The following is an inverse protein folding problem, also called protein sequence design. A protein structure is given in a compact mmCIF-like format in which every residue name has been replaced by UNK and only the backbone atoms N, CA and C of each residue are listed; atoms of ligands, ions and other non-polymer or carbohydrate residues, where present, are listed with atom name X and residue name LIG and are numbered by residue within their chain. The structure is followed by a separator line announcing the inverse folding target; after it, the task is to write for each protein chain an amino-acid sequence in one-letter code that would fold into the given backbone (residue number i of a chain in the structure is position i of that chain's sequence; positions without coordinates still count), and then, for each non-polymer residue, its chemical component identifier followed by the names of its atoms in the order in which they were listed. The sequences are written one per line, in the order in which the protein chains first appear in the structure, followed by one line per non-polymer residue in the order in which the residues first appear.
data_IF_994647334475
#
_entry.id   IF_994647334475
#
_cell.length_a   1.000
_cell.length_b   1.000
_cell.length_c   1.000
_cell.angle_alpha   90.00
_cell.angle_beta   90.00
_cell.angle_gamma   90.00
#
_symmetry.space_group_name_H-M   'P 1'
#
loop_
_entity.id
_entity.type
_entity.pdbx_description
1 polymer ?
#
# COMPACT_ATOMS: atom_id res chain seq x y z
N UNK A 1 -24.07 8.03 -1.08
CA UNK A 1 -23.26 7.21 -0.46
C UNK A 1 -24.30 5.68 0.56
N UNK A 2 -25.40 6.46 0.88
CA UNK A 2 -26.61 5.61 1.51
C UNK A 2 -27.49 5.00 1.26
N UNK A 3 -27.86 6.06 -0.28
CA UNK A 3 -29.04 5.78 -1.18
C UNK A 3 -29.22 4.64 -2.27
N UNK A 4 -27.92 5.23 -3.37
CA UNK A 4 -27.65 4.55 -4.75
C UNK A 4 -26.76 2.79 -4.33
N UNK A 5 -27.28 2.46 -5.71
CA UNK A 5 -27.14 0.35 -5.50
C UNK A 5 -25.44 0.51 -5.11
N UNK A 6 -25.25 -0.57 -4.41
CA UNK A 6 -23.93 -0.92 -3.56
C UNK A 6 -22.90 -0.83 -4.81
N UNK A 7 -23.47 -1.92 -5.83
CA UNK A 7 -22.22 -2.48 -6.80
C UNK A 7 -21.44 -1.07 -7.68
N UNK A 8 -22.74 -0.25 -7.76
CA UNK A 8 -22.55 1.00 -8.58
C UNK A 8 -21.46 2.11 -8.27
N UNK A 9 -21.62 2.49 -6.83
CA UNK A 9 -21.03 3.29 -5.70
C UNK A 9 -19.51 2.58 -5.60
N UNK A 10 -19.57 1.42 -5.27
CA UNK A 10 -18.01 0.40 -5.59
C UNK A 10 -17.58 0.79 -6.65
N UNK A 11 -17.89 0.53 -8.03
CA UNK A 11 -17.14 0.46 -9.13
C UNK A 11 -16.94 1.81 -9.86
N UNK A 12 -17.50 3.00 -9.14
CA UNK A 12 -17.79 4.25 -9.38
C UNK A 12 -16.16 4.46 -8.74
N UNK A 13 -16.27 3.93 -7.16
CA UNK A 13 -14.78 4.45 -6.54
C UNK A 13 -13.41 4.00 -6.39
N UNK A 14 -13.86 2.37 -7.26
CA UNK A 14 -12.98 1.74 -7.27
C UNK A 14 -11.77 1.29 -8.80
N UNK A 15 -13.11 1.94 -9.57
CA UNK A 15 -11.81 2.07 -11.21
C UNK A 15 -10.63 3.59 -10.71
N UNK A 16 -11.20 4.58 -10.67
CA UNK A 16 -10.10 5.63 -10.60
C UNK A 16 -9.34 5.07 -9.43
N UNK A 17 -9.04 4.16 -8.43
CA UNK A 17 -8.59 3.70 -7.62
C UNK A 17 -7.40 2.43 -8.15
N UNK A 18 -7.94 1.57 -9.40
CA UNK A 18 -7.44 0.58 -9.66
C UNK A 18 -6.10 1.42 -10.81
N UNK A 19 -6.81 2.37 -11.34
CA UNK A 19 -6.24 3.34 -12.11
C UNK A 19 -5.13 4.11 -11.75
N UNK A 20 -4.85 4.24 -10.18
CA UNK A 20 -3.88 4.97 -9.36
C UNK A 20 -2.57 4.02 -9.14
N UNK A 21 -3.32 2.82 -8.76
CA UNK A 21 -2.40 1.45 -8.01
C UNK A 21 -1.63 1.10 -9.63
N UNK A 22 -2.21 1.21 -10.58
CA UNK A 22 -1.74 0.96 -12.11
C UNK A 22 -0.57 1.55 -12.30
N UNK A 23 -1.23 3.34 -12.62
CA UNK A 23 0.17 3.82 -12.54
C UNK A 23 1.14 4.44 -12.10
N UNK A 24 0.87 4.21 -10.69
CA UNK A 24 1.75 4.06 -9.22
C UNK A 24 2.86 3.16 -9.88
N UNK A 25 2.26 2.19 -10.11
CA UNK A 25 3.31 0.70 -10.80
C UNK A 25 4.28 0.55 -11.86
N UNK A 26 3.45 1.61 -13.04
CA UNK A 26 4.89 2.18 -14.12
C UNK A 26 5.54 2.91 -14.22
N UNK A 27 5.26 3.85 -12.62
CA UNK A 27 5.92 5.14 -12.46
C UNK A 27 7.47 4.68 -11.60
N UNK A 28 7.11 3.64 -10.75
CA UNK A 28 8.25 2.80 -10.12
C UNK A 28 9.10 2.13 -10.96
N UNK A 29 8.49 1.26 -12.29
CA UNK A 29 9.14 0.55 -12.92
C UNK A 29 10.03 1.40 -13.82
N UNK A 30 9.46 3.01 -14.37
CA UNK A 30 9.82 3.88 -15.30
C UNK A 30 11.21 4.44 -14.50
N UNK A 31 11.19 4.92 -13.45
CA UNK A 31 12.40 5.49 -12.28
C UNK A 31 13.06 4.59 -12.28
N UNK A 32 13.36 2.52 -11.98
CA UNK A 32 13.95 1.63 -12.25
C UNK A 32 15.40 1.80 -13.64
N UNK A 33 13.80 2.00 -14.07
CA UNK A 33 14.60 1.58 -15.28
C UNK A 33 15.41 2.90 -15.92
N UNK A 34 15.37 4.10 -15.67
CA UNK A 34 16.18 5.16 -15.56
C UNK A 34 17.49 5.10 -15.10
N UNK A 35 17.22 4.84 -13.64
CA UNK A 35 17.98 5.30 -12.84
C UNK A 35 19.32 3.80 -13.13
N UNK A 36 18.79 2.62 -13.75
CA UNK A 36 19.48 1.64 -14.16
C UNK A 36 20.56 2.12 -15.37
N UNK A 37 20.26 3.16 -15.95
CA UNK A 37 21.16 3.81 -17.24
C UNK A 37 22.29 4.30 -16.52
N UNK A 38 21.95 4.79 -15.54
CA UNK A 38 23.38 5.81 -14.84
C UNK A 38 24.66 4.80 -14.83
N UNK A 39 24.52 4.08 -13.27
CA UNK A 39 25.31 3.15 -13.26
C UNK A 39 25.36 2.08 -11.94
N UNK A 40 25.91 1.25 -11.73
CA UNK A 40 25.34 0.18 -10.76
C UNK A 40 25.33 0.80 -9.33
N UNK A 41 26.18 1.71 -8.89
CA UNK A 41 26.47 2.34 -7.94
C UNK A 41 25.14 3.19 -7.34
N UNK A 42 24.14 3.93 -8.59
CA UNK A 42 23.24 4.59 -8.14
C UNK A 42 22.11 3.90 -8.03
N UNK A 43 21.87 2.60 -9.02
CA UNK A 43 20.92 2.03 -8.81
C UNK A 43 20.59 1.26 -7.21
N UNK A 44 21.80 0.61 -6.71
CA UNK A 44 22.12 0.14 -5.16
C UNK A 44 21.64 1.13 -4.53
N UNK A 45 22.21 2.53 -4.53
CA UNK A 45 21.99 3.76 -3.92
C UNK A 45 19.93 3.79 -3.71
N UNK A 46 19.84 3.63 -4.96
CA UNK A 46 17.95 3.89 -4.78
C UNK A 46 17.58 2.49 -4.52
N UNK A 47 18.12 1.11 -4.17
CA UNK A 47 17.70 0.07 -3.64
C UNK A 47 17.86 0.45 -2.05
N UNK A 48 18.64 0.56 -1.39
CA UNK A 48 18.67 0.99 0.00
C UNK A 48 18.30 2.10 0.15
N UNK A 49 18.58 3.26 -0.34
CA UNK A 49 16.77 4.18 0.28
C UNK A 49 15.65 3.81 0.08
N UNK A 50 15.55 2.93 -0.51
CA UNK A 50 13.92 2.32 -1.02
C UNK A 50 13.17 1.92 0.49
N UNK A 51 13.92 1.36 1.62
CA UNK A 51 13.64 1.18 2.93
C UNK A 51 13.19 2.60 3.73
N UNK A 52 13.58 3.99 3.71
CA UNK A 52 13.21 4.85 4.28
C UNK A 52 11.83 5.46 3.36
N UNK A 53 11.90 5.09 2.24
CA UNK A 53 10.96 5.56 1.53
C UNK A 53 9.76 4.88 2.01
N UNK A 54 9.89 3.84 2.36
CA UNK A 54 8.44 2.57 2.72
C UNK A 54 8.09 2.88 4.08
N UNK A 55 8.93 3.53 5.09
CA UNK A 55 8.97 4.05 6.49
C UNK A 55 8.11 4.98 5.90
N UNK A 56 8.40 6.11 5.22
CA UNK A 56 7.72 7.32 4.53
C UNK A 56 5.96 6.99 4.12
N UNK A 57 5.90 5.88 3.70
CA UNK A 57 4.62 5.52 2.89
C UNK A 57 4.10 4.96 4.30
N UNK A 58 4.50 4.08 5.05
CA UNK A 58 4.24 3.23 6.12
C UNK A 58 3.45 4.29 6.97
N UNK A 59 4.04 5.76 7.40
CA UNK A 59 3.09 6.57 8.41
C UNK A 59 2.35 7.28 8.07
N UNK A 60 2.32 7.55 6.22
CA UNK A 60 1.67 8.15 5.55
C UNK A 60 -0.07 7.72 5.38
N UNK A 61 0.07 5.89 4.92
CA UNK A 61 -0.96 4.77 5.13
C UNK A 61 -1.27 5.22 6.59
N UNK A 62 -0.80 4.70 7.53
CA UNK A 62 -1.47 4.82 9.33
C UNK A 62 -2.10 6.10 9.21
N UNK A 63 -2.11 6.91 9.03
CA UNK A 63 -2.64 8.18 9.43
C UNK A 63 -3.62 8.74 8.42
N UNK A 64 -3.48 8.17 6.97
CA UNK A 64 -4.27 8.49 6.11
C UNK A 64 -5.05 7.59 6.08
N UNK A 65 -5.06 6.04 6.39
CA UNK A 65 -5.90 5.32 6.45
C UNK A 65 -7.10 5.33 7.82
N UNK A 66 -6.31 5.76 9.03
CA UNK A 66 -6.65 6.18 10.47
C UNK A 66 -7.57 7.01 10.23
N UNK A 67 -7.18 8.52 9.85
CA UNK A 67 -8.33 9.54 10.02
C UNK A 67 -8.99 9.31 8.86
N UNK A 68 -9.29 8.41 7.71
CA UNK A 68 -9.76 8.28 6.42
C UNK A 68 -11.24 7.24 6.97
N UNK A 69 -10.70 5.89 7.73
CA UNK A 69 -11.88 5.26 7.97
C UNK A 69 -12.76 6.13 8.97
N UNK A 70 -12.16 6.88 9.86
CA UNK A 70 -12.94 7.60 10.62
C UNK A 70 -13.91 8.27 9.91
N UNK A 71 -13.21 9.22 9.61
CA UNK A 71 -13.87 10.59 8.41
C UNK A 71 -15.09 9.91 7.84
N UNK A 72 -15.09 8.78 6.96
CA UNK A 72 -16.32 8.21 6.38
C UNK A 72 -17.47 7.73 7.35
N UNK A 73 -16.75 6.93 8.35
CA UNK A 73 -17.94 6.83 9.08
C UNK A 73 -18.45 7.61 9.50
N UNK A 74 -18.06 9.27 10.31
CA UNK A 74 -18.79 10.30 11.01
C UNK A 74 -19.35 10.82 9.70
N UNK A 75 -18.79 11.02 8.30
CA UNK A 75 -19.85 11.82 7.25
C UNK A 75 -21.30 10.38 7.19
N UNK A 76 -21.26 9.27 7.17
CA UNK A 76 -22.45 8.62 7.51
C UNK A 76 -23.30 8.83 8.46
N UNK A 77 -23.28 9.24 9.71
CA UNK A 77 -23.46 9.41 10.82
C UNK A 77 -23.66 11.01 10.78
N UNK A 78 -23.44 11.57 9.69
CA UNK A 78 -23.94 12.97 9.51
C UNK A 78 -23.31 14.18 10.43
N UNK A 79 -22.12 13.35 10.93
CA UNK A 79 -20.92 14.23 11.92
C UNK A 79 -20.19 15.11 11.70
N UNK A 80 -20.28 16.12 10.40
CA UNK A 80 -19.81 16.80 10.11
C UNK A 80 -18.41 17.45 10.94
N UNK A 81 -18.36 17.92 12.43
CA UNK A 81 -17.51 18.49 12.61
C UNK A 81 -16.47 18.05 13.46
N UNK A 82 -16.89 16.26 13.76
CA UNK A 82 -15.83 15.63 14.11
C UNK A 82 -15.19 15.16 12.89
N UNK A 83 -15.73 14.78 11.68
CA UNK A 83 -14.71 14.50 10.48
C UNK A 83 -13.75 15.96 10.04
N UNK A 84 -14.03 17.04 10.25
CA UNK A 84 -13.10 18.30 9.82
C UNK A 84 -12.10 18.24 10.69
N UNK A 85 -12.28 17.63 12.09
CA UNK A 85 -11.21 17.87 13.17
C UNK A 85 -9.88 17.06 13.11
N UNK A 86 -10.74 15.42 12.69
CA UNK A 86 -9.65 14.44 12.16
C UNK A 86 -9.14 14.85 10.93
N UNK A 87 -9.97 15.50 9.63
CA UNK A 87 -8.93 15.41 8.29
C UNK A 87 -7.78 16.66 8.80
N UNK A 88 -7.99 17.67 9.44
CA UNK A 88 -7.02 18.34 10.15
C UNK A 88 -6.00 17.53 10.80
N UNK A 89 -6.94 16.93 11.75
CA UNK A 89 -5.58 16.36 12.86
C UNK A 89 -4.98 15.31 11.91
N UNK A 90 -5.30 14.45 11.51
CA UNK A 90 -4.39 13.39 10.50
C UNK A 90 -3.48 14.24 9.15
N UNK A 91 -3.69 14.56 8.73
CA UNK A 91 -3.33 15.73 7.40
C UNK A 91 -1.89 16.37 8.65
N UNK A 92 -2.11 17.41 9.57
CA UNK A 92 -0.88 17.46 10.45
C UNK A 92 -0.10 16.97 11.08
N UNK A 93 -0.85 15.73 11.80
CA UNK A 93 -0.03 14.75 12.12
C UNK A 93 0.97 14.22 11.42
N UNK A 94 0.52 13.92 10.13
CA UNK A 94 1.61 13.17 8.93
C UNK A 94 2.57 13.97 8.77
N UNK A 95 2.28 15.48 8.56
CA UNK A 95 3.01 15.72 8.34
C UNK A 95 4.34 15.98 8.58
N UNK A 96 3.58 16.71 10.41
CA UNK A 96 5.06 16.67 11.54
C UNK A 96 5.56 14.95 11.48
N UNK A 97 4.78 14.46 11.33
CA UNK A 97 5.99 12.94 11.55
C UNK A 97 6.87 12.78 10.32
N UNK A 98 6.28 13.43 8.84
CA UNK A 98 7.28 13.69 7.72
C UNK A 98 8.75 14.28 7.76
N UNK A 99 8.04 15.95 8.78
CA UNK A 99 9.49 16.58 9.51
C UNK A 99 10.58 15.64 10.54
N UNK A 100 9.85 14.84 10.93
CA UNK A 100 10.76 14.43 12.08
C UNK A 100 11.61 13.43 11.41
N UNK A 101 10.94 12.55 10.36
CA UNK A 101 11.30 11.91 10.00
C UNK A 101 12.57 12.16 8.99
N UNK A 102 12.35 13.80 7.90
CA UNK A 102 13.52 14.55 7.28
C UNK A 102 14.59 14.59 8.49
N UNK A 103 14.05 15.53 9.31
CA UNK A 103 14.79 15.52 10.95
C UNK A 103 15.81 14.98 11.24
N UNK A 104 15.35 13.96 11.31
CA UNK A 104 16.30 12.73 11.97
C UNK A 104 17.46 12.01 10.73
N UNK A 105 16.85 12.09 9.47
CA UNK A 105 17.30 11.21 8.77
C UNK A 105 18.65 12.27 7.62
N UNK A 106 18.36 13.38 7.81
CA UNK A 106 19.42 14.63 7.32
C UNK A 106 20.40 14.38 8.61
N UNK A 107 20.18 14.42 10.05
CA UNK A 107 20.88 14.91 10.98
C UNK A 107 22.01 13.20 10.89
N UNK A 108 21.10 12.21 10.90
CA UNK A 108 22.25 11.12 10.44
C UNK A 108 22.44 10.50 9.49
N UNK A 109 22.23 10.99 8.82
CA UNK A 109 22.38 10.63 7.02
C UNK A 109 23.47 9.55 6.63
N UNK A 110 24.60 9.78 7.49
CA UNK A 110 25.48 8.86 6.97
C UNK A 110 25.74 7.33 7.90
N UNK A 111 25.36 7.72 9.12
CA UNK A 111 24.97 6.38 9.81
C UNK A 111 24.12 6.01 9.63
N UNK A 112 22.82 6.11 8.91
CA UNK A 112 21.78 5.38 8.41
C UNK A 112 22.03 4.87 6.81
N UNK A 113 22.83 5.65 6.39
CA UNK A 113 23.66 5.02 4.77
C UNK A 113 24.20 3.52 5.02
N UNK A 114 25.04 3.62 6.03
CA UNK A 114 25.66 2.69 6.66
C UNK A 114 25.03 1.69 7.40
N UNK A 115 24.06 1.45 8.20
CA UNK A 115 23.11 0.76 8.46
C UNK A 115 22.40 0.17 7.50
N UNK A 116 21.99 0.53 6.66
CA UNK A 116 21.17 0.39 5.52
C UNK A 116 22.16 -0.41 4.27
N UNK A 117 23.45 -0.84 4.34
CA UNK A 117 23.87 -1.66 3.70
C UNK A 117 25.14 -0.85 2.85
N UNK A 118 24.73 0.43 2.63
CA UNK A 118 26.21 0.93 1.60
C UNK A 118 27.21 0.87 1.53
N UNK A 119 27.95 0.44 1.28
CA UNK A 119 29.87 0.36 1.29
C UNK A 119 30.01 1.55 0.35
N UNK A 120 31.38 1.62 0.73
CA UNK A 120 32.24 3.05 0.84
C UNK A 120 32.30 3.65 -0.72
N UNK A 121 32.21 3.23 -1.86
CA UNK A 121 31.62 3.55 -3.42
C UNK A 121 30.40 3.54 -3.39
N UNK A 122 29.12 2.74 -2.80
CA UNK A 122 27.48 3.32 -3.05
C UNK A 122 27.47 4.42 -1.78
N UNK A 123 28.18 4.53 -0.75
CA UNK A 123 27.64 5.76 0.33
C UNK A 123 27.76 7.03 -0.03
N UNK A 124 28.46 7.78 -1.57
CA UNK A 124 28.21 9.02 -1.66
C UNK A 124 27.16 9.08 -2.60
N UNK A 125 26.66 8.10 -3.29
CA UNK A 125 25.21 8.30 -4.26
C UNK A 125 23.89 8.56 -3.65
N UNK A 126 24.14 7.06 -2.55
CA UNK A 126 23.21 7.33 -1.66
C UNK A 126 22.51 8.14 -0.23
N UNK A 127 24.12 9.22 -0.21
CA UNK A 127 23.78 9.72 0.73
C UNK A 127 23.14 11.38 -0.05
N UNK A 128 23.40 11.17 -1.67
CA UNK A 128 22.79 12.37 -2.45
C UNK A 128 21.66 12.04 -2.36
N UNK A 129 21.02 10.87 -2.71
CA UNK A 129 19.83 10.49 -3.31
C UNK A 129 18.74 10.76 -1.97
N UNK A 130 18.98 10.29 -1.09
CA UNK A 130 18.32 9.76 -0.17
C UNK A 130 17.77 11.13 1.13
N UNK A 131 19.34 11.80 1.10
CA UNK A 131 19.30 13.43 1.44
C UNK A 131 18.10 14.34 0.74
N UNK A 132 17.98 14.37 -0.59
CA UNK A 132 16.81 14.80 -1.32
C UNK A 132 15.94 14.21 -1.23
N UNK A 133 15.45 12.90 -1.02
CA UNK A 133 14.26 12.38 -0.79
C UNK A 133 13.97 12.98 0.59
N UNK A 134 14.54 12.71 1.51
CA UNK A 134 13.83 13.04 2.99
C UNK A 134 13.42 14.50 2.86
N UNK A 135 14.04 15.39 2.42
CA UNK A 135 13.30 16.79 1.98
C UNK A 135 11.95 17.06 1.39
N UNK A 136 11.48 15.49 0.80
CA UNK A 136 10.33 15.36 0.16
C UNK A 136 9.55 14.61 1.11
N UNK A 137 10.00 13.79 2.07
CA UNK A 137 9.30 13.23 3.03
C UNK A 137 7.82 14.15 4.07
N UNK A 138 7.83 15.13 4.11
CA UNK A 138 6.57 15.66 4.78
C UNK A 138 5.19 15.67 3.78
N UNK A 139 5.84 16.02 1.99
CA UNK A 139 4.99 16.03 1.43
C UNK A 139 4.67 15.17 0.95
N UNK A 140 5.13 13.80 0.78
CA UNK A 140 4.93 12.50 0.63
C UNK A 140 4.21 12.12 1.54
N UNK A 141 4.42 12.05 3.19
CA UNK A 141 3.11 11.39 3.74
C UNK A 141 2.03 12.10 3.84
N UNK A 142 1.96 13.55 3.59
CA UNK A 142 0.73 14.11 3.87
C UNK A 142 0.17 14.11 2.52
N UNK A 143 0.66 14.09 1.24
CA UNK A 143 0.29 13.47 -0.22
C UNK A 143 -0.91 11.75 0.42
N UNK A 144 -0.11 11.45 0.56
CA UNK A 144 -0.73 9.87 0.88
C UNK A 144 -2.12 10.15 2.00
N UNK A 145 -2.15 10.99 2.91
CA UNK A 145 -3.31 11.28 3.99
C UNK A 145 -4.19 11.94 2.97
N UNK A 146 -4.03 12.93 2.43
CA UNK A 146 -4.66 13.93 1.34
C UNK A 146 -5.68 12.82 0.17
N UNK A 147 -4.48 12.05 -0.60
CA UNK A 147 -5.44 11.09 -1.08
C UNK A 147 -6.37 9.88 -0.46
N UNK A 148 -6.30 9.55 0.87
CA UNK A 148 -6.40 8.98 1.17
C UNK A 148 -8.00 9.42 2.04
N UNK A 149 -7.82 10.70 2.63
CA UNK A 149 -8.85 11.87 2.98
C UNK A 149 -10.14 11.26 1.93
N UNK A 150 -9.56 11.95 0.74
CA UNK A 150 -11.04 12.31 -0.01
C UNK A 150 -11.19 11.06 -0.76
N UNK A 151 -10.56 9.90 -1.00
CA UNK A 151 -10.81 8.64 -1.31
C UNK A 151 -12.37 8.30 -0.31
N UNK A 152 -11.86 8.56 0.86
CA UNK A 152 -12.70 7.93 1.88
C UNK A 152 -13.95 8.96 2.01
N UNK A 153 -13.92 10.09 1.66
CA UNK A 153 -15.11 10.92 2.00
C UNK A 153 -16.01 10.78 0.33
N UNK A 154 -15.35 9.76 -0.65
CA UNK A 154 -15.93 9.35 -1.83
C UNK A 154 -15.75 10.41 -3.08
N UNK A 155 -14.68 10.86 -2.83
CA UNK A 155 -14.01 11.51 -4.33
C UNK A 155 -12.19 11.14 -4.80
N UNK A 156 -12.83 9.91 -5.21
CA UNK A 156 -11.90 8.98 -5.25
C UNK A 156 -10.93 9.62 -7.30
N UNK A 157 -11.89 9.82 -7.37
CA UNK A 157 -11.35 11.25 -9.31
C UNK A 157 -10.52 12.12 -8.71
N UNK A 158 -10.46 13.05 -7.61
CA UNK A 158 -9.66 14.04 -7.26
C UNK A 158 -8.79 13.68 -6.56
N UNK A 159 -8.67 12.14 -6.00
CA UNK A 159 -7.12 11.63 -5.24
C UNK A 159 -6.10 11.02 -6.63
N UNK A 160 -7.24 10.76 -7.60
CA UNK A 160 -6.72 9.99 -8.67
C UNK A 160 -5.75 10.94 -9.63
N UNK A 161 -6.06 12.18 -9.74
CA UNK A 161 -5.84 13.41 -10.52
C UNK A 161 -4.57 13.28 -9.80
N UNK A 162 -4.44 13.67 -8.80
CA UNK A 162 -2.97 13.92 -7.87
C UNK A 162 -2.21 13.14 -8.11
N UNK A 163 -2.04 11.82 -8.19
CA UNK A 163 -1.07 10.84 -8.27
C UNK A 163 -0.72 10.64 -9.49
N UNK A 164 -1.48 10.75 -10.73
CA UNK A 164 -1.68 10.46 -11.94
C UNK A 164 -0.53 11.88 -12.40
N UNK A 165 -0.97 12.87 -12.11
CA UNK A 165 0.09 13.90 -12.83
C UNK A 165 1.00 13.85 -12.16
N UNK A 166 1.43 13.08 -10.53
CA UNK A 166 2.53 13.26 -9.92
C UNK A 166 3.63 12.05 -10.92
N UNK A 167 2.83 11.16 -11.26
CA UNK A 167 3.62 10.03 -11.29
C UNK A 167 3.84 10.25 -13.56
N UNK A 168 3.26 10.68 -14.42
CA UNK A 168 3.60 11.54 -15.25
C UNK A 168 4.85 12.54 -15.27
N UNK A 169 4.37 13.38 -14.53
CA UNK A 169 5.70 14.17 -14.21
C UNK A 169 7.04 13.80 -13.60
N UNK A 170 7.02 12.90 -12.75
CA UNK A 170 8.26 12.03 -12.44
C UNK A 170 8.77 11.31 -13.85
N UNK A 171 7.99 10.62 -14.53
CA UNK A 171 8.60 10.09 -15.79
C UNK A 171 8.75 11.38 -16.79
N UNK A 172 8.55 11.75 -17.22
CA UNK A 172 8.96 13.36 -17.61
C UNK A 172 10.46 14.08 -17.46
N UNK A 173 10.09 14.00 -15.96
CA UNK A 173 11.37 14.56 -15.41
C UNK A 173 12.65 13.54 -15.14
N UNK A 174 12.67 12.50 -15.06
CA UNK A 174 13.98 11.67 -15.00
C UNK A 174 14.28 11.97 -16.48
N UNK A 175 14.00 11.06 -17.18
CA UNK A 175 15.14 11.61 -18.56
C UNK A 175 15.70 12.73 -18.89
N UNK A 176 15.52 14.14 -18.32
CA UNK A 176 15.38 15.32 -18.66
C UNK A 176 16.74 15.56 -17.52
N UNK A 177 16.53 15.39 -15.62
CA UNK A 177 17.17 15.63 -15.15
C UNK A 177 18.67 15.36 -15.13
N UNK A 178 18.49 13.53 -15.56
CA UNK A 178 19.22 12.70 -15.49
C UNK A 178 20.17 12.95 -16.76
N UNK A 179 19.66 12.85 -17.38
CA UNK A 179 20.82 12.77 -19.06
C UNK A 179 20.61 13.94 -19.77
N UNK A 180 19.68 14.97 -19.46
CA UNK A 180 19.83 16.49 -20.38
C UNK A 180 20.45 17.27 -19.74
N UNK A 181 19.87 17.29 -18.38
CA UNK A 181 20.97 18.00 -17.91
C UNK A 181 22.41 17.66 -16.80
N UNK A 182 22.29 16.31 -17.01
CA UNK A 182 23.68 15.38 -16.54
C UNK A 182 23.67 15.41 -15.11
N UNK A 183 22.51 15.44 -14.23
CA UNK A 183 22.57 15.68 -12.67
C UNK A 183 22.54 14.32 -12.11
N UNK A 184 22.68 13.41 -13.09
CA UNK A 184 23.02 11.67 -12.71
C UNK A 184 22.04 11.28 -11.76
N UNK A 185 21.74 10.87 -10.39
CA UNK A 185 21.49 10.11 -9.33
C UNK A 185 20.51 11.60 -8.73
N UNK A 186 21.39 12.51 -8.46
CA UNK A 186 21.16 13.83 -7.92
C UNK A 186 19.53 14.03 -8.91
N UNK A 187 19.97 14.05 -9.96
CA UNK A 187 18.62 14.32 -10.81
C UNK A 187 17.27 13.49 -10.95
N UNK A 188 17.98 11.98 -10.66
CA UNK A 188 16.79 11.35 -10.24
C UNK A 188 15.33 11.51 -8.82
N UNK A 189 16.61 12.05 -7.70
CA UNK A 189 15.90 12.77 -6.86
C UNK A 189 15.48 13.47 -6.52
N UNK A 190 15.66 14.47 -7.19
CA UNK A 190 15.31 16.11 -8.06
C UNK A 190 13.96 15.86 -8.52
N UNK A 191 13.74 14.63 -9.46
CA UNK A 191 12.81 14.76 -10.14
C UNK A 191 11.61 14.17 -9.15
N UNK A 192 11.55 13.23 -8.59
CA UNK A 192 10.84 12.25 -7.68
C UNK A 192 10.44 13.55 -6.43
N UNK A 193 11.01 14.20 -5.86
CA UNK A 193 10.98 15.41 -5.08
C UNK A 193 9.93 16.33 -5.74
N UNK A 194 10.37 16.68 -7.07
CA UNK A 194 9.49 18.14 -7.25
C UNK A 194 8.22 17.28 -7.84
N UNK A 195 8.01 16.10 -8.64
CA UNK A 195 6.81 15.23 -8.48
C UNK A 195 5.84 14.97 -7.23
N UNK A 196 6.27 14.65 -6.10
CA UNK A 196 6.37 14.64 -4.74
C UNK A 196 5.31 15.82 -4.50
N UNK A 197 6.40 17.23 -4.79
CA UNK A 197 5.69 18.48 -4.44
C UNK A 197 4.40 18.55 -5.16
N UNK A 198 4.24 18.49 -6.48
CA UNK A 198 4.02 18.86 -7.59
C UNK A 198 2.16 18.42 -7.01
N UNK A 199 2.55 17.00 -6.85
CA UNK A 199 1.35 15.91 -6.78
C UNK A 199 0.82 16.67 -5.37
N UNK A 200 1.21 16.91 -4.16
CA UNK A 200 0.85 17.46 -3.01
C UNK A 200 0.14 18.85 -3.29
N UNK A 201 0.59 19.73 -3.94
CA UNK A 201 0.34 21.14 -4.46
C UNK A 201 -1.77 20.46 -5.00
N UNK A 202 -1.49 20.00 -5.95
CA UNK A 202 -2.58 19.82 -6.85
C UNK A 202 -3.49 19.08 -5.73
N UNK A 203 -3.49 17.84 -4.93
CA UNK A 203 -4.08 17.00 -3.64
C UNK A 203 -4.72 18.30 -3.02
N UNK A 204 -3.68 19.15 -2.69
CA UNK A 204 -4.44 20.61 -1.74
C UNK A 204 -5.31 21.51 -2.59
N UNK A 205 -5.21 21.63 -3.87
CA UNK A 205 -5.87 22.14 -4.71
C UNK A 205 -7.34 21.82 -5.03
N UNK A 206 -7.64 20.23 -5.44
CA UNK A 206 -8.53 19.40 -5.27
C UNK A 206 -9.22 18.75 -3.71
N UNK A 207 -8.61 19.19 -2.85
CA UNK A 207 -8.96 19.24 -1.81
C UNK A 207 -10.12 20.43 -1.34
N UNK A 208 -9.80 21.81 -2.20
CA UNK A 208 -10.50 22.95 -2.15
C UNK A 208 -11.64 22.65 -3.13
N UNK A 209 -11.71 22.47 -4.05
CA UNK A 209 -12.55 21.74 -5.18
C UNK A 209 -13.24 20.62 -4.78
N UNK A 210 -14.71 20.63 -4.91
CA UNK A 210 -15.70 19.62 -4.65
C UNK A 210 -16.57 20.06 -3.50
N UNK A 211 -17.21 19.10 -2.81
CA UNK A 211 -17.55 19.29 -1.44
C UNK A 211 -17.05 18.49 -0.61
N UNK A 212 -15.70 18.72 -0.99
CA UNK A 212 -14.80 17.74 0.10
C UNK A 212 -14.74 18.36 1.77
N UNK A 213 -14.68 17.83 2.58
CA UNK A 213 -14.06 18.33 3.91
C UNK A 213 -12.61 19.56 3.76
N UNK A 214 -13.07 20.94 3.88
CA UNK A 214 -11.49 21.53 3.83
C UNK A 214 -10.91 21.43 5.00
N UNK A 215 -9.27 20.99 4.53
CA UNK A 215 -8.03 21.24 6.08
C UNK A 215 -8.06 22.47 6.46
N UNK A 216 -8.26 22.79 7.26
CA UNK A 216 -7.99 24.36 8.47
C UNK A 216 -7.85 24.00 9.43
N UNK A 217 -5.67 24.98 10.01
CA UNK A 217 -5.24 24.58 11.14
C UNK A 217 -5.90 24.89 12.32
N UNK A 218 -7.04 25.85 12.39
CA UNK A 218 -7.84 26.11 13.39
C UNK A 218 -9.10 24.76 13.92
N UNK A 219 -9.00 23.60 13.30
CA UNK A 219 -9.57 22.31 13.07
C UNK A 219 -8.65 21.55 13.82
N UNK A 220 -7.29 21.52 14.03
CA UNK A 220 -6.08 20.73 14.21
C UNK A 220 -6.57 20.54 15.91
N UNK A 221 -6.74 19.34 16.31
CA UNK A 221 -7.33 18.87 17.76
C UNK A 221 -6.64 17.45 17.83
N UNK A 222 -5.30 17.53 18.08
CA UNK A 222 -4.58 16.40 18.67
C UNK A 222 -4.96 15.80 19.95
N UNK A 223 -6.20 15.83 20.28
CA UNK A 223 -6.95 15.48 21.77
C UNK A 223 -6.39 13.60 21.55
N UNK A 224 -5.79 13.29 22.35
CA UNK A 224 -6.05 11.46 22.94
C UNK A 224 -6.83 10.76 22.22
N UNK A 225 -8.49 11.25 21.84
CA UNK A 225 -9.64 10.17 21.27
C UNK A 225 -9.20 10.28 20.15
N UNK A 226 -8.75 11.31 19.47
CA UNK A 226 -8.69 11.55 18.19
C UNK A 226 -7.45 10.71 17.54
N UNK A 227 -6.35 10.94 18.23
CA UNK A 227 -5.13 10.37 17.87
C UNK A 227 -5.22 8.84 18.47
N UNK A 228 -5.79 7.69 19.12
CA UNK A 228 -6.58 6.70 19.29
C UNK A 228 -7.00 5.77 18.35
N UNK A 229 -8.01 6.80 17.75
CA UNK A 229 -8.57 6.68 16.65
C UNK A 229 -7.80 6.53 14.93
N UNK A 230 -6.96 6.88 15.09
CA UNK A 230 -5.86 7.19 14.25
C UNK A 230 -5.31 5.94 14.32
N UNK A 231 -4.81 5.92 15.43
CA UNK A 231 -3.95 3.92 15.81
C UNK A 231 -4.94 3.14 15.51
N UNK A 232 -5.87 3.29 15.64
CA UNK A 232 -6.87 2.16 15.49
C UNK A 232 -6.97 1.74 13.90
N UNK A 233 -7.46 2.85 13.46
CA UNK A 233 -7.53 2.94 11.86
C UNK A 233 -6.33 2.17 11.29
N UNK A 234 -5.23 3.30 11.89
CA UNK A 234 -3.95 2.71 10.82
C UNK A 234 -3.07 2.02 11.18
N UNK A 235 -3.31 1.42 12.47
CA UNK A 235 -2.23 0.49 12.92
C UNK A 235 -2.16 -1.19 11.96
N UNK A 236 -3.45 -1.52 11.62
CA UNK A 236 -3.49 -2.87 10.74
C UNK A 236 -2.69 -2.52 9.17
N UNK A 237 -2.50 -1.07 8.69
CA UNK A 237 -1.90 -0.68 7.65
C UNK A 237 -0.09 -0.39 7.63
N UNK A 238 0.40 0.16 8.74
CA UNK A 238 1.80 -0.17 9.59
C UNK A 238 2.11 -0.98 9.16
N UNK A 239 1.23 -2.04 10.32
CA UNK A 239 1.86 -3.74 10.49
C UNK A 239 1.87 -4.46 8.91
N UNK A 240 0.90 -4.09 8.28
CA UNK A 240 1.18 -4.74 6.93
C UNK A 240 2.10 -4.21 6.08
N UNK A 241 2.79 -2.80 6.26
CA UNK A 241 3.87 -2.38 5.29
C UNK A 241 5.19 -3.05 6.41
N UNK A 242 5.48 -2.91 7.03
CA UNK A 242 6.58 -3.03 8.13
C UNK A 242 7.30 -4.53 7.85
N UNK A 243 6.00 -5.13 8.12
CA UNK A 243 5.64 -6.58 8.17
C UNK A 243 6.09 -7.19 6.43
N UNK A 244 5.74 -6.25 5.87
CA UNK A 244 5.56 -6.97 4.23
C UNK A 244 7.68 -6.43 3.95
N UNK A 245 7.88 -5.31 4.36
CA UNK A 245 9.49 -5.41 4.28
C UNK A 245 10.34 -6.09 4.89
N UNK A 246 10.02 -6.84 6.19
CA UNK A 246 10.64 -7.50 7.09
C UNK A 246 10.50 -8.96 5.73
N UNK A 247 9.67 -9.39 5.42
CA UNK A 247 9.75 -10.47 4.43
C UNK A 247 9.99 -10.55 3.27
N UNK A 248 10.45 -9.39 2.83
CA UNK A 248 10.70 -9.65 1.17
C UNK A 248 12.61 -9.65 1.43
N UNK A 249 13.01 -8.81 3.14
CA UNK A 249 14.23 -9.19 3.06
C UNK A 249 14.52 -10.60 3.56
N UNK A 250 13.77 -11.25 3.94
CA UNK A 250 13.94 -12.95 4.70
C UNK A 250 13.87 -13.36 3.48
N UNK A 251 12.95 -13.04 2.62
CA UNK A 251 12.77 -14.12 1.38
C UNK A 251 14.03 -13.94 0.24
N UNK A 252 14.58 -12.89 -0.13
CA UNK A 252 15.48 -12.90 -0.67
C UNK A 252 16.86 -13.36 0.00
N UNK A 253 17.05 -13.02 0.96
CA UNK A 253 18.43 -13.92 2.07
C UNK A 253 17.89 -15.60 1.71
N UNK A 254 16.63 -15.81 2.32
CA UNK A 254 16.36 -17.45 2.25
C UNK A 254 16.89 -18.10 0.69
N UNK A 255 16.18 -17.24 -0.41
CA UNK A 255 16.45 -17.16 -1.80
C UNK A 255 17.95 -17.56 -2.03
N UNK A 256 18.10 -16.77 -1.70
CA UNK A 256 19.95 -16.08 -1.80
C UNK A 256 21.15 -17.72 -1.80
N UNK A 257 20.91 -18.27 -0.67
CA UNK A 257 20.94 -19.45 -0.38
C UNK A 257 21.35 -20.69 -1.93
N UNK A 258 20.19 -20.62 -2.84
CA UNK A 258 19.82 -20.98 -3.94
C UNK A 258 20.91 -21.02 -4.76
N UNK A 259 21.10 -19.84 -5.02
CA UNK A 259 22.20 -18.72 -5.73
C UNK A 259 21.11 -17.96 -6.85
N UNK A 260 22.00 -16.90 -7.48
CA UNK A 260 21.42 -15.66 -7.93
C UNK A 260 19.68 -16.01 -8.91
N UNK A 261 19.88 -17.60 -9.51
CA UNK A 261 18.54 -17.60 -10.33
C UNK A 261 18.03 -18.38 -9.13
N UNK A 262 17.52 -17.96 -7.88
CA UNK A 262 16.72 -18.03 -7.29
C UNK A 262 16.38 -16.79 -7.00
N UNK A 263 17.01 -16.17 -6.64
CA UNK A 263 16.35 -14.45 -6.27
C UNK A 263 15.95 -14.12 -7.30
N UNK A 264 16.37 -14.12 -8.74
CA UNK A 264 15.93 -13.17 -9.97
C UNK A 264 14.08 -14.30 -9.89
N UNK A 265 14.70 -15.41 -10.18
CA UNK A 265 13.21 -15.56 -10.27
C UNK A 265 11.63 -15.55 -9.50
N UNK A 266 12.29 -15.49 -8.06
CA UNK A 266 11.05 -15.03 -6.70
C UNK A 266 10.98 -13.63 -6.57
N UNK A 267 11.94 -12.61 -7.49
CA UNK A 267 11.74 -11.71 -7.75
C UNK A 267 10.62 -11.43 -8.76
N UNK A 268 10.75 -11.88 -9.75
CA UNK A 268 9.99 -12.15 -10.85
C UNK A 268 8.20 -12.29 -10.36
N UNK A 269 8.31 -13.16 -9.72
CA UNK A 269 6.89 -13.90 -9.45
C UNK A 269 6.54 -12.62 -8.36
N UNK A 270 7.17 -12.43 -7.46
CA UNK A 270 6.50 -11.20 -6.45
C UNK A 270 5.66 -9.76 -6.88
N UNK A 271 7.30 -9.43 -8.07
CA UNK A 271 6.09 -8.24 -8.35
C UNK A 271 5.23 -8.84 -9.84
N UNK A 272 4.80 -10.08 -10.46
CA UNK A 272 3.74 -10.37 -10.70
C UNK A 272 2.72 -10.36 -9.83
N UNK A 273 2.34 -11.14 -9.19
CA UNK A 273 1.78 -10.83 -8.05
C UNK A 273 1.65 -9.38 -7.31
N UNK A 274 2.08 -9.10 -6.84
CA UNK A 274 2.26 -7.56 -6.54
C UNK A 274 1.02 -6.97 -7.60
N UNK A 275 1.48 -6.82 -8.98
CA UNK A 275 0.74 -6.38 -10.11
C UNK A 275 -1.02 -6.96 -10.05
N UNK A 276 -1.38 -8.15 -9.86
CA UNK A 276 -2.27 -8.67 -9.59
C UNK A 276 -3.21 -7.91 -8.71
N UNK A 277 -2.31 -8.04 -7.68
CA UNK A 277 -3.11 -8.14 -6.44
C UNK A 277 -3.43 -6.83 -6.19
N UNK A 278 -3.05 -5.49 -7.15
CA UNK A 278 -3.28 -3.65 -6.68
C UNK A 278 -4.20 -3.72 -7.82
N UNK A 279 -4.97 -4.62 -8.29
CA UNK A 279 -6.50 -5.02 -9.16
C UNK A 279 -7.31 -4.94 -7.53
N UNK A 280 -7.19 -6.36 -7.04
CA UNK A 280 -8.56 -6.06 -5.73
C UNK A 280 -8.01 -5.34 -4.54
N UNK A 281 -7.02 -4.87 -4.28
CA UNK A 281 -6.77 -3.60 -3.64
C UNK A 281 -6.95 -2.51 -3.78
N UNK A 282 -6.94 -2.40 -5.34
CA UNK A 282 -7.69 -0.63 -5.34
C UNK A 282 -9.48 -0.97 -5.66
N UNK A 283 -9.48 -2.44 -6.04
CA UNK A 283 -11.02 -2.71 -5.63
C UNK A 283 -11.71 -2.38 -4.29
N UNK A 284 -11.22 -3.42 -3.43
CA UNK A 284 -11.25 -3.18 -2.16
C UNK A 284 -11.28 -1.28 -0.79
N UNK A 285 -10.43 -0.67 -1.73
CA UNK A 285 -10.38 0.37 -1.47
C UNK A 285 -11.31 1.15 -1.64
N UNK A 286 -11.92 1.13 -3.19
CA UNK A 286 -13.66 1.35 -3.12
C UNK A 286 -14.43 1.26 -2.49
N UNK A 287 -14.38 0.12 -1.60
CA UNK A 287 -15.09 -0.78 -0.82
C UNK A 287 -14.98 0.25 -0.09
N UNK A 288 -14.05 0.63 0.82
CA UNK A 288 -14.17 0.95 2.25
C UNK A 288 -14.68 2.47 2.54
N UNK A 289 -15.36 3.45 1.86
CA UNK A 289 -15.79 4.53 1.72
C UNK A 289 -17.31 4.10 1.65
N UNK A 290 -17.36 2.90 0.94
CA UNK A 290 -18.69 2.95 0.69
C UNK A 290 -19.35 1.99 2.30
N UNK A 291 -18.03 1.55 3.14
CA UNK A 291 -18.58 0.36 3.98
C UNK A 291 -18.33 1.64 4.83
N UNK A 292 -17.54 2.56 5.39
CA UNK A 292 -17.20 3.52 6.48
C UNK A 292 -18.68 4.54 5.92
N UNK A 293 -19.51 4.85 5.35
CA UNK A 293 -20.39 6.03 5.39
C UNK A 293 -21.67 5.10 5.61
N UNK A 294 -22.01 3.80 5.43
CA UNK A 294 -22.96 2.74 5.09
C UNK A 294 -22.94 2.46 7.13
N UNK A 295 -21.86 2.18 7.30
CA UNK A 295 -21.63 1.55 8.81
C UNK A 295 -21.86 2.89 9.68
N UNK A 296 -22.06 4.00 9.60
CA UNK A 296 -22.10 5.04 10.03
C UNK A 296 -23.56 5.58 10.27
N UNK A 297 -23.86 5.14 9.12
CA UNK A 297 -25.20 5.45 9.39
C UNK A 297 -26.20 4.26 9.37
N UNK A 298 -25.58 3.13 10.22
CA UNK A 298 -26.13 1.97 10.87
C UNK A 298 -26.96 1.31 9.71
N UNK A 299 -26.69 1.57 8.68
CA UNK A 299 -27.03 0.74 7.62
C UNK A 299 -26.07 -0.85 7.16
N UNK A 300 -26.27 -1.34 8.63
CA UNK A 300 -25.54 -2.72 8.55
C UNK A 300 -25.42 -3.80 7.17
N UNK A 301 -27.18 -4.02 6.62
CA UNK A 301 -27.04 -4.76 5.33
C UNK A 301 -26.67 -4.62 4.19
N UNK A 302 -26.34 -3.30 4.37
CA UNK A 302 -25.55 -2.61 2.72
C UNK A 302 -24.15 -2.57 3.09
N UNK A 303 -24.06 -2.99 3.99
CA UNK A 303 -22.24 -3.08 4.05
C UNK A 303 -21.76 -4.42 4.12
N UNK A 304 -23.12 -5.35 4.58
CA UNK A 304 -22.73 -7.00 4.09
C UNK A 304 -22.85 -7.40 2.73
N UNK A 305 -24.02 -6.53 1.93
CA UNK A 305 -23.49 -6.39 0.93
C UNK A 305 -23.11 -5.86 -0.42
N UNK A 306 -22.30 -5.22 -0.02
CA UNK A 306 -20.72 -4.53 -0.65
C UNK A 306 -19.63 -5.60 -0.26
N UNK A 307 -19.55 -6.08 0.71
CA UNK A 307 -18.49 -6.81 1.14
C UNK A 307 -18.68 -8.38 0.30
N UNK A 308 -19.85 -8.56 0.23
CA UNK A 308 -20.45 -9.78 -0.73
C UNK A 308 -19.75 -9.47 -1.95
N UNK A 309 -20.42 -8.45 -2.60
CA UNK A 309 -19.87 -8.02 -4.07
C UNK A 309 -18.34 -8.12 -4.43
N UNK A 310 -17.43 -7.70 -3.53
CA UNK A 310 -16.45 -7.16 -4.13
C UNK A 310 -15.71 -8.63 -3.13
N UNK A 311 -15.91 -9.96 -3.05
CA UNK A 311 -15.60 -10.65 -2.67
C UNK A 311 -15.48 -11.64 -3.93
N UNK A 312 -16.83 -11.51 -4.03
CA UNK A 312 -17.48 -12.29 -5.53
C UNK A 312 -16.51 -11.66 -6.55
N UNK A 313 -16.45 -10.68 -6.67
CA UNK A 313 -15.48 -10.01 -8.06
C UNK A 313 -14.30 -10.29 -7.85
N UNK A 314 -13.70 -10.01 -6.52
CA UNK A 314 -12.06 -10.23 -6.25
C UNK A 314 -11.65 -12.16 -6.67
N UNK A 315 -12.38 -12.64 -5.99
CA UNK A 315 -12.06 -13.92 -6.38
C UNK A 315 -12.26 -14.51 -7.71
N UNK A 316 -13.02 -13.99 -8.22
CA UNK A 316 -13.46 -14.32 -10.01
C UNK A 316 -12.57 -13.83 -10.97
N UNK A 317 -12.18 -12.37 -10.06
CA UNK A 317 -10.77 -12.04 -10.81
C UNK A 317 -9.57 -13.09 -10.88
N UNK A 318 -9.28 -13.33 -9.33
CA UNK A 318 -8.58 -13.95 -8.92
C UNK A 318 -7.93 -15.16 -9.72
N UNK A 319 -9.24 -15.77 -9.65
CA UNK A 319 -9.02 -17.19 -10.22
C UNK A 319 -8.92 -17.18 -11.67
N UNK A 320 -9.39 -16.33 -12.50
CA UNK A 320 -9.01 -16.10 -13.68
C UNK A 320 -7.73 -15.85 -14.32
N UNK A 321 -7.13 -15.17 -13.26
CA UNK A 321 -5.97 -14.85 -13.59
C UNK A 321 -5.09 -16.02 -13.36
N UNK A 322 -5.17 -16.73 -12.15
CA UNK A 322 -4.65 -17.66 -11.51
C UNK A 322 -4.40 -18.76 -12.13
N UNK A 323 -5.90 -18.91 -12.95
CA UNK A 323 -5.90 -19.87 -14.18
C UNK A 323 -4.77 -20.03 -15.50
N UNK A 324 -4.83 -18.99 -16.10
CA UNK A 324 -4.14 -18.28 -17.41
C UNK A 324 -2.88 -18.60 -16.94
N UNK A 325 -2.08 -17.60 -16.04
CA UNK A 325 -0.81 -17.70 -14.90
C UNK A 325 -0.24 -18.76 -14.73
N UNK A 326 -1.17 -19.69 -14.19
CA UNK A 326 -0.71 -21.06 -13.76
C UNK A 326 -0.72 -21.59 -15.50
N UNK A 327 -1.08 -22.00 -16.02
CA UNK A 327 -1.06 -22.49 -17.67
C UNK A 327 0.35 -21.92 -18.43
N UNK A 328 0.69 -20.65 -18.33
CA UNK A 328 1.42 -19.86 -19.17
C UNK A 328 2.54 -19.66 -18.26
N UNK A 329 2.88 -19.79 -17.04
CA UNK A 329 3.69 -19.85 -15.89
C UNK A 329 5.05 -19.47 -16.50
N UNK A 330 5.60 -20.05 -17.64
CA UNK A 330 6.82 -20.16 -17.83
C UNK A 330 6.80 -19.41 -18.86
N UNK A 331 6.01 -18.95 -20.00
CA UNK A 331 6.17 -17.72 -20.62
C UNK A 331 5.85 -16.60 -20.34
N UNK A 332 5.10 -16.22 -18.89
CA UNK A 332 4.92 -15.10 -18.06
C UNK A 332 5.94 -15.00 -17.32
N UNK A 333 6.92 -15.48 -16.76
CA UNK A 333 8.21 -15.39 -16.51
C UNK A 333 8.91 -15.27 -17.51
N UNK A 334 9.03 -15.82 -18.56
CA UNK A 334 10.21 -15.30 -19.35
C UNK A 334 9.84 -14.09 -20.45
N UNK A 335 8.91 -13.05 -20.36
CA UNK A 335 8.86 -12.01 -20.43
C UNK A 335 9.58 -10.83 -19.78
N UNK A 336 10.53 -11.18 -18.51
CA UNK A 336 10.78 -10.75 -17.59
C UNK A 336 12.62 -10.82 -18.39
N UNK A 337 12.84 -11.91 -18.31
CA UNK A 337 13.90 -12.56 -18.53
C UNK A 337 14.13 -13.77 -19.12
N UNK A 338 14.63 -13.86 -20.54
CA UNK A 338 14.03 -14.66 -21.76
C UNK A 338 15.80 -15.64 -21.36
N UNK A 339 16.65 -15.06 -21.45
CA UNK A 339 18.33 -15.51 -21.30
C UNK A 339 18.18 -16.78 -20.84
N UNK A 340 17.67 -16.75 -19.54
CA UNK A 340 18.07 -17.72 -18.20
C UNK A 340 16.92 -18.61 -18.18
N UNK A 341 16.96 -20.28 -18.80
CA UNK A 341 16.20 -21.16 -18.36
C UNK A 341 16.06 -21.66 -17.00
N UNK A 342 16.97 -21.70 -15.96
CA UNK A 342 17.20 -21.90 -14.32
C UNK A 342 16.13 -20.70 -13.84
N UNK A 343 16.16 -19.00 -14.17
CA UNK A 343 15.12 -18.58 -13.51
C UNK A 343 13.75 -18.35 -14.36
N UNK A 344 13.84 -18.69 -15.54
CA UNK A 344 12.35 -19.32 -15.90
C UNK A 344 11.64 -20.57 -15.04
N UNK A 345 12.67 -21.89 -14.80
CA UNK A 345 12.61 -22.66 -14.38
C UNK A 345 11.73 -22.64 -12.86
N UNK A 346 12.85 -21.86 -11.83
CA UNK A 346 12.65 -21.08 -10.60
C UNK A 346 10.98 -20.30 -10.67
N UNK A 347 11.27 -19.47 -11.06
CA UNK A 347 10.18 -18.45 -11.30
C UNK A 347 8.89 -19.24 -11.72
N UNK A 348 8.40 -19.98 -12.78
CA UNK A 348 7.85 -20.73 -13.58
C UNK A 348 7.03 -21.29 -12.04
N UNK A 349 7.61 -22.51 -11.52
CA UNK A 349 7.03 -23.04 -10.31
C UNK A 349 6.78 -22.23 -9.18
N UNK A 350 8.02 -21.50 -8.63
CA UNK A 350 7.27 -20.70 -7.95
C UNK A 350 5.72 -19.84 -8.35
N UNK A 351 5.90 -18.76 -9.21
CA UNK A 351 4.35 -18.33 -9.62
C UNK A 351 3.31 -19.76 -9.61
N UNK A 352 3.78 -20.77 -10.20
CA UNK A 352 2.32 -21.75 -9.95
C UNK A 352 2.03 -22.02 -8.67
N UNK A 353 2.99 -22.32 -7.41
CA UNK A 353 2.34 -21.69 -5.80
C UNK A 353 1.73 -20.90 -5.58
N UNK A 354 1.77 -19.64 -5.75
CA UNK A 354 1.55 -18.78 -5.28
C UNK A 354 -0.11 -18.35 -6.03
N UNK A 355 -0.23 -18.45 -7.45
CA UNK A 355 -1.49 -18.91 -8.20
C UNK A 355 -2.13 -19.17 -7.45
N UNK A 356 -2.15 -21.03 -7.20
CA UNK A 356 -2.95 -21.36 -6.31
C UNK A 356 -3.55 -21.28 -5.12
N UNK A 357 -2.71 -20.39 -4.42
CA UNK A 357 -3.59 -19.90 -3.64
C UNK A 357 -4.25 -18.47 -3.55
N UNK A 358 -3.69 -17.39 -4.66
CA UNK A 358 -3.67 -16.33 -5.19
C UNK A 358 -5.45 -15.93 -4.67
N UNK A 359 -6.57 -16.75 -5.32
CA UNK A 359 -8.10 -16.20 -5.11
C UNK A 359 -7.96 -16.12 -3.32
N UNK A 360 -7.81 -17.00 -2.77
CA UNK A 360 -8.21 -16.90 -1.17
C UNK A 360 -7.35 -15.56 -0.91
N UNK A 361 -5.93 -14.56 -1.25
CA UNK A 361 -6.09 -13.17 -0.59
C UNK A 361 -7.22 -12.40 -1.18
N UNK A 362 -7.45 -12.17 -2.15
CA UNK A 362 -9.25 -11.51 -1.92
C UNK A 362 -9.91 -11.55 -0.78
N UNK A 363 -10.19 -12.65 -0.04
CA UNK A 363 -10.80 -12.84 0.68
C UNK A 363 -10.20 -12.16 2.28
N UNK A 364 -8.94 -12.21 2.19
CA UNK A 364 -8.05 -11.70 3.34
C UNK A 364 -8.27 -10.61 3.26
N UNK A 365 -7.68 -9.89 1.97
CA UNK A 365 -7.54 -8.08 1.57
C UNK A 365 -8.71 -7.61 1.96
N UNK A 366 -9.79 -7.76 1.44
CA UNK A 366 -10.93 -7.58 1.72
C UNK A 366 -11.66 -7.64 3.46
N UNK A 367 -11.52 -8.77 3.94
CA UNK A 367 -12.02 -9.28 5.36
C UNK A 367 -11.10 -8.23 6.38
N UNK A 368 -9.85 -7.50 5.72
CA UNK A 368 -8.79 -6.90 6.49
C UNK A 368 -9.49 -5.45 6.65
N UNK A 369 -9.85 -4.90 5.30
CA UNK A 369 -10.41 -3.92 4.73
C UNK A 369 -11.63 -3.67 5.53
N UNK A 370 -12.39 -4.24 5.75
CA UNK A 370 -13.82 -4.65 6.44
C UNK A 370 -13.43 -4.36 7.84
N UNK A 371 -12.79 -4.89 8.71
CA UNK A 371 -12.01 -5.02 9.89
C UNK A 371 -11.54 -3.55 9.85
N UNK A 372 -11.02 -3.06 9.48
CA UNK A 372 -10.31 -1.40 9.96
C UNK A 372 -11.44 -0.79 9.58
N UNK A 373 -12.11 -0.40 8.30
CA UNK A 373 -13.21 0.07 8.67
C UNK A 373 -14.56 0.77 9.50
N UNK A 374 -14.87 -0.63 10.04
CA UNK A 374 -16.03 -0.69 11.29
C UNK A 374 -15.54 -1.27 12.48
N UNK A 375 -14.20 -0.60 13.04
CA UNK A 375 -13.33 -0.04 14.14
C UNK A 375 -13.36 -1.53 14.98
N UNK A 376 -13.05 -2.30 14.13
CA UNK A 376 -12.33 -3.48 15.00
C UNK A 376 -10.73 -3.93 14.64
N UNK A 377 -10.40 -3.38 15.34
CA UNK A 377 -8.38 -2.51 15.41
C UNK A 377 -7.77 -3.79 15.61
N UNK A 378 -8.24 -4.73 16.76
CA UNK A 378 -7.72 -5.82 17.08
C UNK A 378 -7.42 -6.82 15.58
N UNK A 379 -8.61 -7.27 15.16
CA UNK A 379 -9.18 -7.95 14.81
C UNK A 379 -8.11 -7.68 13.27
N UNK A 380 -8.69 -6.93 12.93
CA UNK A 380 -7.35 -5.97 11.45
C UNK A 380 -6.32 -6.01 11.64
N UNK A 381 -5.41 -5.94 13.15
CA UNK A 381 -4.06 -6.05 13.24
C UNK A 381 -3.53 -7.57 12.87
N UNK A 382 -4.42 -7.93 13.94
CA UNK A 382 -4.46 -9.57 13.40
C UNK A 382 -4.15 -10.16 12.37
N UNK A 383 -5.00 -10.25 11.18
CA UNK A 383 -4.89 -10.20 10.01
C UNK A 383 -4.11 -9.63 8.90
N UNK A 384 -4.29 -8.60 9.63
CA UNK A 384 -2.75 -7.45 8.53
C UNK A 384 -1.46 -8.49 8.89
N UNK A 385 -1.29 -8.65 9.77
CA UNK A 385 0.03 -9.32 10.33
C UNK A 385 0.24 -10.69 10.17
N UNK A 386 -0.90 -11.44 9.72
CA UNK A 386 -0.74 -12.93 9.85
C UNK A 386 -0.25 -13.42 7.67
N UNK A 387 -0.28 -12.29 7.29
CA UNK A 387 0.29 -12.93 5.63
C UNK A 387 1.76 -12.86 6.00
N UNK A 388 1.95 -11.34 6.22
CA UNK A 388 3.61 -11.34 5.80
C UNK A 388 4.57 -11.67 6.79
N UNK A 389 3.59 -11.64 8.30
CA UNK A 389 4.38 -11.51 9.76
C UNK A 389 4.05 -13.12 10.19
N UNK A 390 3.53 -13.42 10.90
CA UNK A 390 2.59 -14.41 11.60
C UNK A 390 3.37 -15.84 11.22
N UNK A 391 2.81 -16.17 10.01
CA UNK A 391 2.92 -16.88 8.99
C UNK A 391 3.98 -17.47 8.29
N UNK A 392 4.61 -16.25 7.51
CA UNK A 392 5.25 -16.26 6.34
C UNK A 392 6.94 -16.22 7.01
N UNK A 393 6.95 -15.77 8.11
CA UNK A 393 8.13 -15.31 9.02
C UNK A 393 9.19 -17.32 9.44
N UNK A 394 7.87 -17.56 10.31
CA UNK A 394 8.19 -18.88 10.56
C UNK A 394 8.41 -20.15 9.48
N UNK A 395 7.12 -19.87 8.54
CA UNK A 395 7.52 -21.05 7.35
C UNK A 395 9.01 -20.60 6.49
N UNK A 396 9.36 -19.21 6.23
CA UNK A 396 10.25 -19.02 5.13
C UNK A 396 11.90 -19.64 6.34
N UNK A 397 11.88 -19.44 7.28
CA UNK A 397 12.65 -19.90 7.96
C UNK A 397 12.93 -21.79 8.40
N UNK A 398 11.13 -22.06 8.04
CA UNK A 398 11.16 -23.23 8.52
C UNK A 398 11.30 -24.52 7.30
N UNK A 399 10.51 -23.88 6.75
CA UNK A 399 10.14 -24.83 5.09
C UNK A 399 11.59 -25.10 3.76
N UNK A 400 12.50 -23.99 3.90
CA UNK A 400 13.71 -24.09 3.12
C UNK A 400 14.52 -25.35 4.15
N UNK A 401 14.60 -25.35 5.43
CA UNK A 401 15.37 -26.50 5.73
C UNK A 401 14.86 -27.75 5.46
N UNK A 402 13.44 -28.24 5.53
CA UNK A 402 13.02 -29.11 5.04
C UNK A 402 12.64 -29.82 3.31
N UNK A 403 12.83 -28.57 2.87
CA UNK A 403 12.15 -28.60 1.43
C UNK A 403 13.10 -27.94 0.50
N UNK A 404 14.28 -27.43 1.31
CA UNK A 404 15.09 -26.86 0.04
C UNK A 404 14.68 -25.59 -0.75
N UNK A 405 15.33 -25.42 -2.21
CA UNK A 405 14.77 -24.08 -2.49
C UNK A 405 12.97 -24.34 -2.61
N UNK A 406 12.27 -25.47 -2.99
CA UNK A 406 10.54 -25.86 -2.84
C UNK A 406 10.17 -25.04 -1.52
N UNK A 407 10.81 -25.18 -0.52
CA UNK A 407 10.20 -24.56 0.62
C UNK A 407 10.18 -23.28 0.65
N UNK A 408 11.39 -22.57 -0.32
CA UNK A 408 11.16 -21.16 -0.15
C UNK A 408 9.95 -20.34 -1.62
N UNK A 409 10.25 -21.56 -2.47
CA UNK A 409 8.76 -21.44 -3.04
C UNK A 409 7.61 -21.65 -3.12
N UNK A 410 6.94 -22.40 -1.65
CA UNK A 410 5.82 -22.66 -1.19
C UNK A 410 5.66 -21.60 -0.44
N UNK A 411 6.38 -21.30 0.17
CA UNK A 411 6.38 -20.31 1.31
C UNK A 411 5.20 -19.27 1.35
N UNK A 412 5.38 -18.20 0.78
CA UNK A 412 4.38 -17.44 0.61
C UNK A 412 2.52 -17.83 0.20
N UNK A 413 2.78 -19.30 -0.44
CA UNK A 413 1.23 -19.87 -0.40
C UNK A 413 0.75 -20.61 0.74
N UNK A 414 2.00 -20.88 1.23
CA UNK A 414 1.78 -21.65 3.02
C UNK A 414 1.32 -20.65 3.36
N UNK A 415 1.48 -19.24 3.87
CA UNK A 415 1.04 -18.15 4.33
C UNK A 415 0.07 -17.62 4.05
N UNK A 416 -0.51 -17.66 3.00
CA UNK A 416 -1.73 -17.16 2.45
C UNK A 416 -2.72 -18.11 2.83
N UNK A 417 -2.65 -19.20 3.00
CA UNK A 417 -3.55 -20.33 3.56
C UNK A 417 -3.85 -20.03 4.56
N UNK A 418 -2.71 -20.38 5.48
CA UNK A 418 -3.01 -20.25 7.09
C UNK A 418 -3.65 -18.72 7.54
N UNK A 419 -3.66 -17.59 6.56
CA UNK A 419 -4.07 -16.50 6.27
C UNK A 419 -5.55 -16.54 6.19
N UNK A 420 -5.61 -17.52 5.16
CA UNK A 420 -7.15 -17.50 4.61
C UNK A 420 -8.22 -18.16 6.32
N UNK A 421 -7.34 -18.67 6.51
CA UNK A 421 -8.14 -20.02 7.70
C UNK A 421 -8.56 -19.12 8.80
N UNK A 422 -7.40 -18.17 9.08
CA UNK A 422 -7.24 -17.38 10.18
C UNK A 422 -8.31 -16.32 10.24
N UNK A 423 -8.38 -15.78 8.61
CA UNK A 423 -9.61 -14.84 8.55
C UNK A 423 -11.02 -15.18 8.90
N UNK A 424 -10.87 -16.40 8.67
CA UNK A 424 -12.42 -16.92 8.63
C UNK A 424 -13.36 -16.80 10.02
N UNK A 425 -12.76 -17.33 11.21
CA UNK A 425 -12.83 -17.02 12.87
C UNK A 425 -12.90 -15.90 13.09
N UNK A 426 -12.19 -14.52 12.45
CA UNK A 426 -12.29 -13.13 12.87
C UNK A 426 -13.25 -12.37 12.44
N UNK A 427 -13.75 -12.88 10.96
CA UNK A 427 -14.46 -12.00 10.16
C UNK A 427 -15.99 -12.50 9.98
N UNK A 428 -16.57 -14.26 10.20
CA UNK A 428 -17.47 -14.53 10.09
C UNK A 428 -18.27 -13.88 11.07
N UNK A 429 -18.31 -14.17 12.71
CA UNK A 429 -18.77 -13.25 13.70
C UNK A 429 -19.35 -11.95 13.81
N UNK A 430 -18.54 -11.53 12.74
CA UNK A 430 -18.68 -10.14 12.51
C UNK A 430 -19.53 -9.94 11.74
N UNK A 431 -19.55 -10.67 9.92
CA UNK A 431 -20.45 -10.78 9.33
C UNK A 431 -21.87 -11.33 9.78
N UNK A 432 -21.89 -11.79 10.50
CA UNK A 432 -23.19 -12.26 11.37
C UNK A 432 -24.09 -11.39 11.90
N UNK A 433 -23.19 -10.37 12.60
CA UNK A 433 -23.13 -9.45 13.36
C UNK A 433 -24.18 -7.98 12.36
N UNK A 434 -23.39 -7.77 10.90
CA UNK A 434 -23.72 -7.04 10.19
C UNK A 434 -25.53 -7.44 9.25
N UNK A 435 -26.17 -8.42 9.66
CA UNK A 435 -27.57 -8.86 8.96
C UNK A 435 -28.17 -7.90 9.76
N UNK A 436 -28.69 -7.33 10.78
CA UNK A 436 -29.64 -6.26 11.41
C UNK A 436 -29.16 -5.04 10.88
N UNK A 437 -29.93 -4.05 10.46
CA UNK A 437 -29.38 -2.37 10.55
C UNK A 437 -29.31 -1.57 11.91
N UNK A 438 -28.60 -1.21 12.52
CA UNK A 438 -28.31 -0.33 13.83
C UNK A 438 -29.34 0.79 13.72
N UNK A 439 -29.28 1.63 15.08
CA UNK A 439 -29.46 3.00 15.25
C UNK A 439 -28.18 3.63 14.57
N UNK A 440 -28.35 4.60 13.84
CA UNK A 440 -27.22 5.73 13.69
C UNK A 440 -26.32 6.25 14.88
N UNK A 441 -24.83 5.65 14.72
CA UNK A 441 -23.87 6.38 15.39
C UNK A 441 -24.16 7.82 16.16
N UNK A 442 -24.75 7.93 17.33
CA UNK A 442 -24.61 9.16 17.77
C UNK A 442 -23.77 9.71 18.55
N UNK A 443 -23.54 11.27 18.33
CA UNK A 443 -22.33 11.64 19.54
C UNK A 443 -21.92 10.90 20.37
N UNK A 444 -20.99 10.09 20.56
CA UNK A 444 -20.01 9.67 21.90
C UNK A 444 -19.72 11.41 22.34
N UNK A 445 -19.35 11.78 23.15
CA UNK A 445 -18.77 12.95 24.12
C UNK A 445 -17.24 12.59 24.06
N UNK A 446 -16.42 12.75 22.71
CA UNK A 446 -15.27 13.12 22.57
C UNK A 446 -14.69 14.35 23.33
#
# INVERSE_FOLDING_TARGET
MTTAPVPRLIRGLAVPTIISMLVTSFYVMADTYFVGKINTQSTAAVGISFSIMAIIQAFGFFCGHGSGNFISRRLGARDYRSAEKMAATGFFSAFLIGCAIALVGLLFLDPICRALGSTPTILPYAKTYLGIILLGAPFMASSLVLNNQMRFQGNAVYAMIGIIVGAVLNIGLDPLLIFVFDMGIAGAAWSTFISQVCSFTILLFMDRKGENIRIHYRHFTPTPAYLKEIVYGGSPSLCRQGLASVSTILLNVAAGNFGDAAIAGISIVTRICMFINSFVIGFGQGFQPVCGFNYGAGLNRRVRQGFWYCVKVGVIFLAICSLIGYIYAPEVVSWFRKEDPQVIAVGAEALRWQLITLPLGAWVILCNMLLQTIRQPRRAVILSSSRQGLFFIPLILILPYFLQLQGVEMCQAAADLCSFLLALPLTIPVLKSLRIDRTPMKEENA
#
